data_IF_895609770172
#
_entry.id   IF_895609770172
#
_cell.length_a   1.000
_cell.length_b   1.000
_cell.length_c   1.000
_cell.angle_alpha   90.00
_cell.angle_beta   90.00
_cell.angle_gamma   90.00
#
_symmetry.space_group_name_H-M   'P 1'
#
loop_
_entity.id
_entity.type
_entity.pdbx_description
1 polymer ?
#
# COMPACT_ATOMS: atom_id res chain seq x y z
N UNK A 1 -3.55 18.84 10.46
CA UNK A 1 -3.18 18.20 9.42
C UNK A 1 -2.37 17.36 9.31
N UNK A 2 -2.01 15.48 9.45
CA UNK A 2 -1.54 15.16 9.58
C UNK A 2 -1.40 13.92 8.08
N UNK A 3 -0.17 13.91 7.84
CA UNK A 3 0.37 12.94 6.71
C UNK A 3 1.29 11.96 6.88
N UNK A 4 0.73 10.82 6.40
CA UNK A 4 1.59 9.29 6.49
C UNK A 4 2.88 9.03 5.11
N UNK A 5 3.68 8.74 5.45
CA UNK A 5 4.91 8.47 4.52
C UNK A 5 5.23 6.61 4.45
N UNK A 6 4.52 6.12 3.58
CA UNK A 6 4.71 4.67 3.43
C UNK A 6 5.83 4.45 2.76
N UNK A 7 7.04 3.75 2.54
CA UNK A 7 7.83 3.30 2.04
C UNK A 7 7.59 1.67 1.78
N UNK A 8 7.39 1.80 0.41
CA UNK A 8 6.75 0.32 -0.35
C UNK A 8 7.80 0.14 -1.56
N UNK A 9 9.38 0.27 -1.14
CA UNK A 9 10.12 0.65 -2.20
C UNK A 9 10.97 -1.39 -2.35
N UNK A 10 11.10 -1.36 -1.08
CA UNK A 10 12.12 -2.29 -1.01
C UNK A 10 11.77 -3.78 -1.31
N UNK A 11 12.65 -4.55 -2.12
CA UNK A 11 12.88 -5.74 -2.28
C UNK A 11 11.94 -7.20 -1.51
N UNK A 12 12.51 -6.49 -0.20
CA UNK A 12 12.16 -7.76 0.86
C UNK A 12 12.56 -8.80 0.35
N UNK A 13 14.32 -8.94 0.45
CA UNK A 13 15.03 -10.12 0.35
C UNK A 13 14.95 -11.41 1.14
N UNK A 14 14.27 -11.08 2.21
CA UNK A 14 13.99 -12.40 3.06
C UNK A 14 13.14 -13.25 2.78
N UNK A 15 12.59 -12.62 1.72
CA UNK A 15 10.89 -13.73 1.06
C UNK A 15 11.44 -14.40 -0.40
N UNK A 16 11.40 -15.42 -0.39
CA UNK A 16 12.16 -16.48 -1.84
C UNK A 16 10.76 -15.85 -2.99
N UNK A 17 10.01 -15.15 -2.49
CA UNK A 17 9.24 -15.25 -3.88
C UNK A 17 9.62 -13.53 -4.48
N UNK A 18 9.57 -12.92 -5.76
CA UNK A 18 10.26 -12.06 -6.39
C UNK A 18 8.93 -11.01 -6.56
N UNK A 19 7.87 -11.53 -5.79
CA UNK A 19 7.09 -10.04 -5.50
C UNK A 19 7.24 -9.30 -4.39
N UNK A 20 7.22 -7.75 -4.39
CA UNK A 20 7.71 -6.91 -3.34
C UNK A 20 7.04 -7.63 -1.92
N UNK A 21 8.03 -7.08 -0.83
CA UNK A 21 7.06 -7.88 0.18
C UNK A 21 6.01 -7.22 0.89
N UNK A 22 5.65 -6.59 0.40
CA UNK A 22 3.84 -5.08 0.89
C UNK A 22 2.79 -5.45 -0.07
N UNK A 23 3.16 -6.08 -0.81
CA UNK A 23 2.24 -7.16 -1.58
C UNK A 23 1.89 -8.20 -1.37
N UNK A 24 2.57 -9.23 -0.34
CA UNK A 24 2.29 -10.37 0.37
C UNK A 24 1.09 -10.59 1.09
N UNK A 25 0.16 -11.07 1.13
CA UNK A 25 -0.98 -10.99 1.84
C UNK A 25 -0.87 -11.39 3.12
N UNK A 26 -1.83 -10.81 4.18
CA UNK A 26 -1.89 -11.68 5.45
C UNK A 26 -3.34 -10.97 5.59
N UNK A 27 -4.48 -12.49 5.32
CA UNK A 27 -5.27 -12.76 5.94
C UNK A 27 -6.43 -12.11 4.80
N UNK A 28 -5.77 -12.00 3.44
CA UNK A 28 -6.04 -12.41 2.18
C UNK A 28 -6.06 -10.66 1.86
N UNK A 29 -5.31 -10.34 2.11
CA UNK A 29 -4.73 -8.40 1.58
C UNK A 29 -3.49 -8.34 1.65
N UNK A 30 -3.00 -7.76 1.08
CA UNK A 30 -1.09 -7.44 0.98
C UNK A 30 -1.25 -6.58 2.18
N UNK A 31 0.15 -6.25 2.29
CA UNK A 31 0.86 -5.60 3.56
C UNK A 31 0.56 -4.47 3.50
N UNK A 32 0.41 -3.97 2.51
CA UNK A 32 0.61 -2.55 2.23
C UNK A 32 -0.80 -1.60 2.78
N UNK A 33 -1.94 -2.34 2.14
CA UNK A 33 -3.07 -2.06 2.68
C UNK A 33 -3.03 -1.68 4.31
N UNK A 34 -2.89 -2.64 4.94
CA UNK A 34 -2.57 -2.86 6.28
C UNK A 34 -1.99 -1.59 7.13
N UNK A 35 -0.56 -1.08 6.12
CA UNK A 35 0.10 0.23 6.65
C UNK A 35 -1.00 1.14 6.46
N UNK A 36 -1.49 1.29 5.32
CA UNK A 36 -2.14 2.48 4.25
C UNK A 36 -3.62 2.43 5.93
N UNK A 37 -4.24 1.58 5.98
CA UNK A 37 -5.17 1.70 7.49
C UNK A 37 -5.18 2.17 8.64
N UNK A 38 -3.57 1.68 9.06
CA UNK A 38 -2.96 1.83 10.28
C UNK A 38 -2.47 3.87 10.03
N UNK A 39 -2.63 4.27 9.43
CA UNK A 39 -2.48 5.72 9.08
C UNK A 39 -3.12 6.51 9.19
N UNK A 40 -4.58 5.57 8.17
CA UNK A 40 -6.15 6.37 8.45
C UNK A 40 -6.15 6.53 9.87
N UNK A 41 -6.22 5.40 10.94
CA UNK A 41 -7.00 5.43 11.93
C UNK A 41 -5.94 6.22 12.80
N UNK A 42 -4.71 6.13 12.51
CA UNK A 42 -4.09 7.32 13.37
C UNK A 42 -4.92 8.88 13.15
N UNK A 43 -5.54 8.78 12.39
CA UNK A 43 -5.99 10.81 12.05
C UNK A 43 -5.17 11.14 10.80
N UNK A 44 -4.84 10.24 10.04
CA UNK A 44 -3.72 11.10 9.32
C UNK A 44 -4.89 11.37 7.69
N UNK A 45 -4.55 12.82 7.34
CA UNK A 45 -5.84 13.05 6.25
C UNK A 45 -5.05 12.76 4.69
N UNK A 46 -3.99 12.22 4.51
CA UNK A 46 -3.15 11.95 3.57
C UNK A 46 -1.80 10.80 3.57
N UNK A 47 -2.10 9.83 2.96
CA UNK A 47 -1.12 8.55 2.79
C UNK A 47 -0.27 8.68 1.73
N UNK A 48 0.96 8.89 1.62
CA UNK A 48 2.07 8.83 0.46
C UNK A 48 2.51 7.45 0.60
N UNK A 49 2.85 6.70 -0.46
CA UNK A 49 3.19 5.38 -1.02
C UNK A 49 4.33 5.53 -1.61
N UNK A 50 5.32 5.31 -1.18
CA UNK A 50 6.50 5.65 -2.29
C UNK A 50 6.79 4.02 -2.61
N UNK A 51 6.71 4.12 -3.85
CA UNK A 51 7.23 2.85 -4.51
C UNK A 51 8.46 2.28 -5.20
N UNK A 52 9.05 1.50 -5.78
CA UNK A 52 9.95 1.14 -6.35
C UNK A 52 10.28 0.15 -7.14
N UNK A 53 10.87 -1.10 -6.73
CA UNK A 53 11.28 -2.53 -6.89
C UNK A 53 9.46 -3.16 -7.17
N UNK A 54 9.56 -3.24 -8.43
CA UNK A 54 8.06 -3.60 -9.35
C UNK A 54 6.99 -2.89 -8.48
N UNK A 55 7.13 -1.56 -9.11
CA UNK A 55 6.15 0.21 -8.76
C UNK A 55 4.46 -0.53 -9.33
N UNK A 56 4.54 -1.45 -10.77
CA UNK A 56 3.46 -1.65 -11.13
C UNK A 56 2.35 -2.68 -10.34
N UNK A 57 3.05 -3.13 -9.81
CA UNK A 57 2.59 -4.68 -9.15
C UNK A 57 2.14 -3.91 -7.87
N UNK A 58 2.84 -3.14 -6.92
CA UNK A 58 2.37 -2.81 -5.98
C UNK A 58 1.40 -1.97 -5.85
N UNK A 59 1.24 -1.16 -7.35
CA UNK A 59 0.14 -0.08 -7.20
C UNK A 59 -1.14 -0.79 -7.29
N UNK A 60 -1.07 -1.41 -8.19
CA UNK A 60 -2.14 -2.74 -8.56
C UNK A 60 -2.73 -3.40 -7.70
N UNK A 61 -1.83 -3.68 -6.75
CA UNK A 61 -2.12 -3.99 -5.95
C UNK A 61 -3.35 -3.40 -4.74
N UNK A 62 -2.89 -2.67 -4.47
CA UNK A 62 -3.38 -1.39 -3.73
C UNK A 62 -4.89 -1.10 -4.35
N UNK A 63 -5.08 -0.57 -5.70
CA UNK A 63 -6.02 -0.30 -6.00
C UNK A 63 -7.02 -1.63 -6.51
N UNK A 64 -6.55 -2.79 -6.92
CA UNK A 64 -7.72 -3.77 -6.67
C UNK A 64 -8.15 -4.19 -5.41
N UNK A 65 -7.44 -4.11 -3.81
CA UNK A 65 -7.98 -4.16 -2.76
C UNK A 65 -9.30 -3.27 -2.75
N UNK A 66 -8.83 -2.30 -2.67
CA UNK A 66 -9.76 -1.14 -2.22
C UNK A 66 -11.09 -1.00 -3.52
N UNK A 67 -10.82 -1.75 -4.71
CA UNK A 67 -11.92 -2.17 -5.04
C UNK A 67 -13.02 -2.76 -4.90
N UNK A 68 -11.83 -4.71 -3.97
CA UNK A 68 -12.56 -5.47 -3.95
C UNK A 68 -13.37 -5.37 -2.54
N UNK A 69 -13.22 -4.38 -2.05
CA UNK A 69 -13.42 -3.67 -0.84
C UNK A 69 -14.89 -3.10 -0.82
N UNK A 70 -14.95 -1.95 -1.88
CA UNK A 70 -15.59 -1.23 -2.09
C UNK A 70 -15.02 0.24 -1.63
N UNK A 71 -13.98 0.28 -1.24
CA UNK A 71 -13.62 1.44 -0.42
C UNK A 71 -12.92 2.36 -1.44
N UNK A 72 -13.45 2.56 -2.90
CA UNK A 72 -12.65 2.97 -4.12
C UNK A 72 -12.63 4.72 -3.35
N UNK A 73 -13.16 5.33 -2.74
CA UNK A 73 -13.30 6.52 -2.95
C UNK A 73 -12.18 7.07 -1.64
N UNK A 74 -11.41 5.88 -1.09
CA UNK A 74 -10.96 6.40 0.23
C UNK A 74 -9.24 6.67 -0.66
N UNK A 75 -9.51 6.19 -1.51
CA UNK A 75 -8.32 5.86 -2.73
C UNK A 75 -7.90 7.71 -2.77
N UNK A 76 -8.72 8.52 -3.06
CA UNK A 76 -8.62 10.06 -3.18
C UNK A 76 -7.84 10.60 -2.29
N UNK A 77 -7.43 10.13 -0.86
CA UNK A 77 -6.20 10.55 -0.12
C UNK A 77 -5.10 9.46 -0.40
N UNK A 78 -5.02 8.57 -0.99
CA UNK A 78 -3.98 8.13 -0.79
C UNK A 78 -2.62 8.44 -2.30
N UNK A 79 -1.73 8.50 -2.03
CA UNK A 79 -1.06 9.48 -3.46
C UNK A 79 -0.05 8.12 -3.72
N UNK A 80 0.65 7.64 -4.59
CA UNK A 80 1.67 6.13 -4.64
C UNK A 80 2.34 6.91 -5.76
N UNK A 81 3.55 7.10 -5.36
CA UNK A 81 4.52 7.61 -6.11
C UNK A 81 6.03 7.03 -6.44
N UNK A 82 6.52 7.06 -7.29
CA UNK A 82 7.95 7.09 -7.25
C UNK A 82 9.11 7.08 -6.73
#
# INVERSE_FOLDING_TARGET
MLKAIILAAGKGTRMKSEKPKVVHEVLGKPMVYYSIEAARAAGCDKVCVIVGYKAEEVEKSIKDTYAKLDKTEEMQDVVITN
#
